data_IF_956968479581
#
_entry.id   IF_956968479581
#
_cell.length_a   1.000
_cell.length_b   1.000
_cell.length_c   1.000
_cell.angle_alpha   90.00
_cell.angle_beta   90.00
_cell.angle_gamma   90.00
#
_symmetry.space_group_name_H-M   'P 1'
#
loop_
_entity.id
_entity.type
_entity.pdbx_description
1 polymer ?
#
# COMPACT_ATOMS: atom_id res chain seq x y z
N UNK A 1 -4.39 23.27 0.09
CA UNK A 1 -3.79 24.33 -0.01
C UNK A 1 -3.59 24.29 -1.54
N UNK A 2 -3.91 25.29 -2.42
CA UNK A 2 -3.94 25.40 -3.93
C UNK A 2 -2.48 26.43 -4.30
N UNK A 3 -1.26 25.57 -4.72
CA UNK A 3 -0.28 26.75 -5.27
C UNK A 3 -0.98 27.24 -6.27
N UNK A 4 -0.97 28.26 -6.43
CA UNK A 4 -1.83 29.53 -7.29
C UNK A 4 -0.65 30.02 -8.31
N UNK A 5 -0.56 29.91 -9.29
CA UNK A 5 0.30 29.75 -10.32
C UNK A 5 -0.35 29.89 -11.59
N UNK A 6 -0.36 31.30 -12.15
CA UNK A 6 -1.08 31.89 -13.53
C UNK A 6 -0.13 31.22 -15.06
N UNK A 7 -0.85 30.49 -15.27
CA UNK A 7 -0.18 29.98 -16.64
C UNK A 7 -0.48 31.34 -17.57
N UNK A 8 0.64 31.69 -18.46
CA UNK A 8 0.12 32.88 -19.40
C UNK A 8 -0.62 32.18 -20.66
N UNK A 9 -1.21 33.25 -21.09
CA UNK A 9 -1.60 32.88 -22.61
C UNK A 9 -0.67 33.47 -23.82
N UNK A 10 -0.13 32.52 -24.47
CA UNK A 10 1.08 32.75 -25.60
C UNK A 10 0.78 32.70 -26.65
N UNK A 11 -1.07 33.28 -26.95
CA UNK A 11 -1.67 33.04 -28.49
C UNK A 11 -0.73 34.59 -29.08
N UNK A 12 -0.08 35.08 -28.70
CA UNK A 12 0.18 36.32 -29.48
C UNK A 12 1.84 36.04 -29.73
N UNK A 13 2.16 35.02 -29.16
CA UNK A 13 3.92 34.98 -29.49
C UNK A 13 4.19 34.02 -30.71
N UNK A 14 5.29 34.18 -31.44
CA UNK A 14 5.74 33.37 -32.30
C UNK A 14 5.92 32.13 -31.88
N UNK A 15 6.02 30.91 -32.54
CA UNK A 15 6.42 29.85 -32.15
C UNK A 15 8.04 29.28 -31.50
N UNK A 16 8.80 30.31 -31.80
CA UNK A 16 10.37 30.47 -31.34
C UNK A 16 10.15 31.16 -29.55
N UNK A 17 9.22 32.37 -29.18
CA UNK A 17 9.23 32.80 -28.51
C UNK A 17 8.52 32.74 -26.80
N UNK A 18 7.36 31.87 -27.99
CA UNK A 18 6.16 30.57 -27.07
C UNK A 18 7.03 29.60 -26.50
N UNK A 19 8.00 28.70 -27.04
CA UNK A 19 8.83 27.60 -26.64
C UNK A 19 9.72 28.29 -25.36
N UNK A 20 10.56 29.65 -25.52
CA UNK A 20 11.17 30.30 -24.59
C UNK A 20 10.75 30.67 -23.20
N UNK A 21 9.34 31.04 -23.32
CA UNK A 21 8.61 32.09 -22.59
C UNK A 21 7.55 31.04 -21.26
N UNK A 22 7.48 29.85 -22.32
CA UNK A 22 6.65 28.37 -22.16
C UNK A 22 7.91 27.41 -20.75
N UNK A 23 9.03 27.45 -21.15
CA UNK A 23 10.24 26.96 -20.26
C UNK A 23 10.27 27.54 -19.23
N UNK A 24 10.48 28.82 -19.60
CA UNK A 24 10.79 29.99 -18.23
C UNK A 24 9.52 29.80 -17.14
N UNK A 25 8.66 29.89 -17.62
CA UNK A 25 7.82 29.84 -16.57
C UNK A 25 7.37 28.06 -16.02
N UNK A 26 7.80 27.04 -16.65
CA UNK A 26 8.26 25.68 -16.33
C UNK A 26 9.14 25.88 -15.22
N UNK A 27 10.01 26.68 -15.47
CA UNK A 27 11.35 26.40 -14.23
C UNK A 27 10.98 26.93 -13.05
N UNK A 28 10.19 28.46 -13.52
CA UNK A 28 9.62 29.31 -12.30
C UNK A 28 8.33 28.32 -11.42
N UNK A 29 7.53 27.38 -12.33
CA UNK A 29 6.76 26.63 -11.27
C UNK A 29 7.58 25.46 -10.44
N UNK A 30 8.39 24.93 -11.22
CA UNK A 30 9.30 23.82 -10.62
C UNK A 30 9.82 24.61 -9.33
N UNK A 31 10.17 25.69 -9.44
CA UNK A 31 11.19 26.62 -7.99
C UNK A 31 9.94 26.16 -6.85
N UNK A 32 8.66 26.74 -7.62
CA UNK A 32 7.36 27.34 -6.33
C UNK A 32 7.26 25.80 -5.78
N UNK A 33 7.25 24.34 -6.30
CA UNK A 33 6.90 23.28 -6.07
C UNK A 33 8.22 23.10 -5.65
N UNK A 34 9.27 23.00 -5.74
CA UNK A 34 10.04 22.57 -4.69
C UNK A 34 10.49 23.38 -3.45
N UNK A 35 10.28 24.80 -3.72
CA UNK A 35 9.89 25.30 -2.02
C UNK A 35 8.59 24.98 -1.53
N UNK A 36 7.63 24.73 -1.87
CA UNK A 36 6.57 24.10 -1.14
C UNK A 36 6.80 23.15 -0.61
N UNK A 37 7.15 22.24 -1.11
CA UNK A 37 7.52 20.49 -0.86
C UNK A 37 8.27 20.31 0.10
N UNK A 38 9.72 21.24 0.46
CA UNK A 38 10.56 21.45 1.09
C UNK A 38 10.08 21.81 2.55
N UNK A 39 9.04 23.34 2.33
CA UNK A 39 8.04 23.59 3.65
C UNK A 39 7.34 22.65 4.41
N UNK A 40 6.75 21.56 3.40
CA UNK A 40 5.86 21.23 4.73
C UNK A 40 6.38 19.19 4.46
N UNK A 41 7.70 19.28 4.21
CA UNK A 41 7.97 17.79 4.29
C UNK A 41 8.00 17.24 5.94
N UNK A 42 8.05 17.62 6.86
CA UNK A 42 7.79 17.48 7.96
C UNK A 42 6.30 17.07 7.92
N UNK A 43 5.49 17.90 7.76
CA UNK A 43 4.29 17.71 8.09
C UNK A 43 4.04 16.19 7.08
N UNK A 44 4.22 16.26 6.03
CA UNK A 44 4.06 15.20 4.97
C UNK A 44 4.34 13.65 5.87
N UNK A 45 5.87 13.75 6.65
CA UNK A 45 6.11 12.69 7.13
C UNK A 45 5.57 12.23 8.51
N UNK A 46 5.00 13.12 9.43
CA UNK A 46 4.49 13.05 10.67
C UNK A 46 2.80 12.50 10.30
N UNK A 47 2.25 12.88 9.48
CA UNK A 47 1.02 12.16 8.76
C UNK A 47 1.37 10.62 8.25
N UNK A 48 2.47 10.57 7.69
CA UNK A 48 2.69 8.72 7.33
C UNK A 48 2.59 8.44 8.28
N UNK A 49 3.25 8.87 9.59
CA UNK A 49 2.83 7.87 10.89
C UNK A 49 1.71 7.97 11.25
N UNK A 50 0.76 8.74 11.18
CA UNK A 50 -0.41 8.73 12.03
C UNK A 50 -1.21 7.69 11.10
N UNK A 51 -1.01 7.38 9.68
CA UNK A 51 -1.77 6.27 8.85
C UNK A 51 -1.53 4.73 9.88
N UNK A 52 -2.48 4.08 10.30
CA UNK A 52 -2.27 2.82 10.45
C UNK A 52 -1.92 1.78 9.62
N UNK A 53 -0.73 1.27 9.52
CA UNK A 53 -0.29 0.19 8.48
C UNK A 53 -1.37 -0.64 8.13
N UNK A 54 -1.22 -1.06 6.58
CA UNK A 54 -2.05 -2.84 6.33
C UNK A 54 -1.28 -3.02 4.99
N UNK A 55 -0.56 -4.08 5.13
CA UNK A 55 -0.04 -4.66 4.69
C UNK A 55 -0.91 -6.06 3.54
N UNK A 56 -1.12 -5.75 2.52
CA UNK A 56 -1.92 -6.74 1.46
C UNK A 56 -0.66 -7.15 0.43
N UNK A 57 -0.50 -8.03 0.70
CA UNK A 57 0.37 -9.00 -0.36
C UNK A 57 -0.66 -8.95 -1.66
N UNK A 58 -2.11 -9.63 -2.17
CA UNK A 58 -2.49 -9.46 -3.16
C UNK A 58 -3.38 -8.19 -3.15
N UNK A 59 -3.24 -7.65 -4.56
CA UNK A 59 -4.06 -6.61 -5.04
C UNK A 59 -5.46 -7.47 -5.03
N UNK A 60 -6.32 -7.60 -4.15
CA UNK A 60 -7.70 -7.92 -4.30
C UNK A 60 -8.28 -7.44 -4.84
N UNK A 61 -8.34 -5.96 -5.50
CA UNK A 61 -9.50 -5.27 -6.45
C UNK A 61 -9.19 -3.54 -6.07
N UNK A 62 -9.55 -2.92 -7.19
CA UNK A 62 -9.31 -1.64 -7.62
C UNK A 62 -9.59 -1.02 -6.05
N UNK A 63 -10.51 -1.33 -5.38
CA UNK A 63 -10.66 -0.32 -3.82
C UNK A 63 -9.33 -0.57 -2.83
N UNK A 64 -8.53 -1.03 -2.98
CA UNK A 64 -7.09 -1.05 -2.18
C UNK A 64 -6.18 0.47 -3.53
N UNK A 65 -5.96 0.10 -4.62
CA UNK A 65 -5.65 1.46 -5.43
C UNK A 65 -5.88 2.51 -4.94
N UNK A 66 -7.94 2.76 -4.75
CA UNK A 66 -8.01 3.98 -4.32
C UNK A 66 -8.17 4.18 -2.65
N UNK A 67 -7.95 3.04 -1.95
CA UNK A 67 -6.80 2.78 -0.62
C UNK A 67 -5.66 3.81 -0.83
N UNK A 68 -4.94 3.02 -1.31
CA UNK A 68 -3.81 4.03 -1.49
C UNK A 68 -3.23 5.29 -1.96
N UNK A 69 -3.99 5.43 -2.81
CA UNK A 69 -4.17 6.72 -3.23
C UNK A 69 -4.97 8.14 -2.48
N UNK A 70 -5.69 7.30 -1.70
CA UNK A 70 -5.95 7.93 -0.72
C UNK A 70 -5.43 8.42 0.81
N UNK A 71 -4.46 7.23 1.07
CA UNK A 71 -3.23 7.41 1.82
C UNK A 71 -2.43 8.56 1.32
N UNK A 72 -1.99 8.83 -0.11
CA UNK A 72 -0.73 9.74 -0.25
C UNK A 72 -1.67 11.33 -0.38
N UNK A 73 -3.22 11.14 -1.04
CA UNK A 73 -3.71 12.56 -0.38
C UNK A 73 -3.71 12.79 1.10
N UNK A 74 -4.34 11.76 2.23
CA UNK A 74 -3.89 12.19 3.42
C UNK A 74 -2.78 12.77 3.85
N UNK A 75 -1.74 12.15 3.04
CA UNK A 75 -0.26 12.21 3.47
C UNK A 75 -0.18 14.33 3.13
N UNK A 76 0.00 14.47 1.67
CA UNK A 76 -0.29 15.37 0.89
C UNK A 76 -0.98 17.03 1.71
N UNK A 77 -1.71 16.48 2.74
CA UNK A 77 -2.72 17.11 3.13
C UNK A 77 -4.25 17.46 2.60
N UNK A 78 -4.63 16.85 1.48
CA UNK A 78 -5.83 16.99 0.65
C UNK A 78 -6.55 16.07 1.49
N UNK A 79 -7.46 16.30 2.46
CA UNK A 79 -8.11 15.69 3.53
C UNK A 79 -9.42 15.77 3.15
N UNK A 80 -10.35 16.15 2.10
CA UNK A 80 -11.25 16.04 1.57
C UNK A 80 -11.29 15.34 0.29
N UNK A 81 -10.81 15.72 -0.41
CA UNK A 81 -10.12 14.37 -1.16
C UNK A 81 -9.89 13.37 -0.77
N UNK A 82 -8.87 12.68 0.27
CA UNK A 82 -8.79 11.69 0.76
C UNK A 82 -10.11 11.39 1.60
N UNK A 83 -10.70 11.92 2.19
CA UNK A 83 -12.59 11.24 2.51
C UNK A 83 -13.42 11.18 1.44
N UNK A 84 -13.24 11.53 0.00
CA UNK A 84 -14.37 11.39 -1.15
C UNK A 84 -13.66 10.14 -1.86
N UNK A 85 -12.10 9.95 -1.54
CA UNK A 85 -11.74 8.62 -2.28
C UNK A 85 -11.87 7.62 -1.30
N UNK A 86 -11.95 7.29 -0.14
CA UNK A 86 -12.10 6.50 0.84
C UNK A 86 -13.73 6.40 0.74
N UNK A 87 -14.22 7.24 0.78
CA UNK A 87 -15.67 6.61 0.32
C UNK A 87 -16.31 5.95 -1.07
N UNK A 88 -15.22 5.91 -2.33
CA UNK A 88 -15.70 5.44 -3.11
C UNK A 88 -14.90 4.14 -3.25
N UNK A 89 -13.80 3.97 -2.41
CA UNK A 89 -13.09 2.79 -1.91
C UNK A 89 -13.96 1.66 -1.45
N UNK A 90 -14.51 2.19 -0.36
CA UNK A 90 -15.53 1.20 0.66
C UNK A 90 -16.79 1.08 -0.17
N UNK A 91 -17.15 1.83 -1.00
CA UNK A 91 -18.49 1.70 -2.00
C UNK A 91 -18.11 0.33 -3.05
N UNK A 92 -16.46 0.20 -3.43
CA UNK A 92 -16.44 -1.11 -4.75
C UNK A 92 -16.13 -2.03 -3.46
N UNK A 93 -15.59 -1.97 -2.19
CA UNK A 93 -15.02 -2.92 -1.99
C UNK A 93 -16.40 -3.54 -1.33
N UNK A 94 -17.66 -3.17 -0.75
CA UNK A 94 -19.03 -3.43 -0.93
C UNK A 94 -19.75 -4.12 -2.10
N UNK A 95 -19.54 -3.85 -3.32
CA UNK A 95 -19.78 -4.67 -4.59
C UNK A 95 -19.33 -5.59 -4.44
N UNK A 96 -17.85 -5.61 -4.53
CA UNK A 96 -16.74 -6.66 -4.60
C UNK A 96 -17.07 -7.64 -3.70
N UNK A 97 -17.70 -7.44 -1.73
CA UNK A 97 -18.09 -8.55 -1.33
C UNK A 97 -19.38 -9.35 -2.17
N UNK A 98 -20.44 -8.21 -2.28
CA UNK A 98 -21.57 -8.92 -3.07
C UNK A 98 -21.29 -9.89 -3.99
N UNK A 99 -20.48 -9.35 -5.35
CA UNK A 99 -19.73 -10.36 -6.01
C UNK A 99 -19.15 -11.76 -5.37
N UNK A 100 -18.36 -11.64 -4.76
CA UNK A 100 -17.98 -13.06 -3.77
C UNK A 100 -18.53 -13.56 -3.08
N UNK A 101 -20.12 -13.07 -2.78
CA UNK A 101 -21.03 -14.17 -2.39
C UNK A 101 -22.28 -14.52 -3.36
N UNK A 102 -21.89 -14.23 -4.70
CA UNK A 102 -22.78 -14.12 -5.41
C UNK A 102 -23.97 -13.84 -5.42
N UNK A 103 -23.82 -12.64 -4.76
CA UNK A 103 -25.18 -11.74 -4.80
C UNK A 103 -25.30 -10.47 -5.69
N UNK A 104 -25.56 -10.62 -6.74
CA UNK A 104 -25.63 -9.80 -7.85
C UNK A 104 -26.79 -8.83 -7.83
N UNK A 105 -28.34 -9.32 -6.54
CA UNK A 105 -29.34 -8.36 -6.66
C UNK A 105 -29.06 -7.49 -5.57
N UNK A 106 -27.49 -7.56 -4.55
CA UNK A 106 -27.26 -6.38 -4.18
C UNK A 106 -26.61 -5.01 -4.56
N UNK A 107 -26.28 -5.64 -6.40
CA UNK A 107 -25.84 -4.65 -6.64
C UNK A 107 -26.77 -3.79 -7.61
N UNK A 108 -27.09 -4.44 -8.45
CA UNK A 108 -28.25 -3.78 -9.49
C UNK A 108 -30.12 -4.80 -8.79
N UNK A 109 -31.00 -3.70 -9.08
CA UNK A 109 -32.36 -3.90 -9.51
C UNK A 109 -33.09 -3.81 -10.32
N UNK A 110 -34.03 -4.35 -11.21
CA UNK A 110 -34.92 -3.93 -11.82
C UNK A 110 -36.00 -3.33 -11.16
N UNK A 111 -36.23 -2.13 -11.74
CA UNK A 111 -37.49 -1.45 -11.49
C UNK A 111 -38.58 -1.86 -11.87
N UNK A 112 -39.75 -1.23 -10.97
CA UNK A 112 -41.44 -1.57 -11.79
C UNK A 112 -41.27 -1.04 -13.63
N UNK A 113 -40.69 -0.40 -13.87
CA UNK A 113 -40.46 -0.06 -15.34
C UNK A 113 -39.73 -1.19 -16.02
N UNK A 114 -39.02 -2.06 -15.43
CA UNK A 114 -38.17 -2.73 -16.26
C UNK A 114 -36.40 -2.30 -16.56
N UNK A 115 -36.62 -0.94 -16.06
CA UNK A 115 -34.92 -0.91 -16.02
C UNK A 115 -34.22 -1.29 -14.66
N UNK A 116 -32.71 -1.43 -15.70
CA UNK A 116 -31.94 -1.80 -14.39
C UNK A 116 -31.30 -0.41 -13.87
N UNK A 117 -30.89 -0.52 -11.96
CA UNK A 117 -31.23 0.76 -11.22
C UNK A 117 -29.88 -0.01 -10.37
N UNK A 118 -29.18 0.82 -9.67
CA UNK A 118 -27.62 0.25 -8.86
C UNK A 118 -28.85 -0.11 -7.52
N UNK A 119 -28.40 -0.99 -6.47
CA UNK A 119 -28.77 -0.60 -5.08
C UNK A 119 -27.53 0.45 -4.61
N UNK A 120 -28.50 1.35 -3.47
CA UNK A 120 -27.80 2.36 -2.71
C UNK A 120 -26.67 1.50 -1.97
N UNK A 121 -25.37 1.89 -1.83
CA UNK A 121 -24.57 1.99 -0.98
C UNK A 121 -25.29 1.65 0.73
N UNK A 122 -26.16 2.47 1.09
CA UNK A 122 -26.58 1.60 2.47
C UNK A 122 -27.89 1.05 2.62
N UNK A 123 -28.43 0.54 1.29
CA UNK A 123 -28.90 -0.77 1.15
C UNK A 123 -28.36 -1.75 0.93
N UNK A 124 -27.17 -1.78 0.17
CA UNK A 124 -26.46 -2.89 0.14
C UNK A 124 -25.84 -3.36 1.10
N UNK A 125 -25.16 -2.37 2.24
CA UNK A 125 -24.83 -2.57 3.37
C UNK A 125 -25.64 -3.59 4.39
N UNK A 126 -27.23 -2.99 4.20
CA UNK A 126 -28.49 -3.60 5.16
C UNK A 126 -28.45 -5.00 4.76
N UNK A 127 -28.70 -5.43 3.22
CA UNK A 127 -28.38 -6.93 3.24
C UNK A 127 -27.72 -7.62 3.50
N UNK A 128 -26.09 -7.25 3.43
CA UNK A 128 -25.07 -7.67 3.28
C UNK A 128 -24.84 -8.11 4.90
N UNK A 129 -25.57 -7.18 6.04
CA UNK A 129 -25.62 -7.27 7.29
C UNK A 129 -26.78 -8.57 7.56
N UNK A 130 -27.89 -7.97 7.21
CA UNK A 130 -28.66 -9.68 7.22
C UNK A 130 -28.52 -11.29 7.33
N UNK A 131 -27.49 -10.64 5.99
CA UNK A 131 -26.90 -12.00 5.38
C UNK A 131 -26.15 -12.64 5.80
N UNK A 132 -25.33 -12.12 7.43
CA UNK A 132 -23.79 -12.19 7.54
C UNK A 132 -23.20 -12.31 6.85
N UNK A 133 -23.04 -11.50 5.70
CA UNK A 133 -21.76 -11.27 4.70
C UNK A 133 -20.67 -10.38 5.28
N UNK A 134 -21.27 -9.49 6.28
CA UNK A 134 -20.20 -8.66 7.15
C UNK A 134 -21.26 -8.49 8.46
N UNK A 135 -20.09 -8.57 9.29
CA UNK A 135 -20.30 -8.13 10.44
C UNK A 135 -20.88 -6.96 11.43
N UNK A 136 -21.36 -6.82 12.63
CA UNK A 136 -22.79 -5.58 13.10
C UNK A 136 -21.33 -4.11 12.89
N UNK A 137 -20.13 -4.51 13.64
CA UNK A 137 -19.07 -3.86 13.88
C UNK A 137 -18.84 -3.23 12.39
N UNK A 138 -18.20 -3.92 11.70
CA UNK A 138 -17.73 -4.00 9.81
C UNK A 138 -19.39 -3.11 9.28
N UNK A 139 -20.63 -3.24 9.12
CA UNK A 139 -21.56 -2.06 8.78
C UNK A 139 -21.54 -1.03 9.03
N UNK A 140 -21.37 -0.71 10.70
CA UNK A 140 -21.19 0.18 11.64
C UNK A 140 -20.27 1.55 11.27
N UNK A 141 -18.75 0.60 10.67
CA UNK A 141 -18.13 1.27 10.05
C UNK A 141 -18.02 1.46 8.44
N UNK A 142 -18.86 0.65 7.84
CA UNK A 142 -18.86 1.21 6.36
C UNK A 142 -19.79 2.58 6.48
N UNK A 143 -21.31 2.45 7.18
CA UNK A 143 -22.38 3.53 7.23
C UNK A 143 -22.10 4.71 7.45
N UNK A 144 -20.71 4.69 8.57
CA UNK A 144 -20.12 5.95 9.17
C UNK A 144 -18.93 6.78 8.11
N UNK A 145 -18.97 5.66 7.34
CA UNK A 145 -17.79 6.44 6.12
C UNK A 145 -18.73 6.96 5.12
N UNK A 146 -19.40 6.32 4.84
CA UNK A 146 -20.65 6.50 3.78
C UNK A 146 -21.06 7.67 4.26
N UNK A 147 -21.61 8.42 5.65
CA UNK A 147 -21.97 9.27 6.49
C UNK A 147 -21.21 10.34 5.79
N UNK A 148 -19.68 10.08 6.38
CA UNK A 148 -18.88 11.49 6.36
C UNK A 148 -18.39 11.54 4.92
N UNK A 149 -18.52 10.19 3.61
CA UNK A 149 -18.34 10.74 2.38
C UNK A 149 -19.64 11.54 2.12
N UNK A 150 -20.64 11.08 2.24
CA UNK A 150 -22.11 12.01 1.74
C UNK A 150 -21.61 13.45 2.53
N UNK A 151 -21.61 14.10 3.34
CA UNK A 151 -20.98 15.19 3.40
C UNK A 151 -20.48 15.66 2.98
N UNK A 152 -19.39 15.35 2.66
CA UNK A 152 -18.27 15.86 1.92
C UNK A 152 -18.58 16.10 0.64
N UNK A 153 -19.27 14.95 -0.49
CA UNK A 153 -19.55 14.87 -1.57
C UNK A 153 -20.45 16.14 -1.86
N UNK A 154 -21.57 16.41 -1.00
CA UNK A 154 -22.61 16.95 -1.24
C UNK A 154 -21.93 18.63 -1.00
N UNK A 155 -20.95 19.02 -0.17
CA UNK A 155 -20.57 19.86 0.33
C UNK A 155 -21.53 21.07 0.96
N UNK A 156 -22.61 19.85 2.25
CA UNK A 156 -23.06 20.44 2.99
C UNK A 156 -22.99 21.84 3.57
N UNK A 157 -23.83 22.57 3.93
CA UNK A 157 -23.32 23.67 4.73
C UNK A 157 -22.26 23.72 6.14
N UNK A 158 -22.71 22.58 7.06
CA UNK A 158 -21.62 22.02 8.22
C UNK A 158 -20.36 21.70 7.65
N UNK A 159 -20.50 20.81 6.20
CA UNK A 159 -19.16 20.70 5.79
C UNK A 159 -18.50 21.39 5.58
N UNK A 160 -18.76 22.76 4.68
CA UNK A 160 -18.28 23.85 4.42
C UNK A 160 -17.25 24.67 5.19
N UNK A 161 -18.05 24.51 6.89
CA UNK A 161 -17.65 25.56 7.66
C UNK A 161 -16.88 24.57 8.58
N UNK A 162 -16.22 23.26 8.48
CA UNK A 162 -15.40 22.73 8.94
C UNK A 162 -14.25 23.31 8.70
N UNK A 163 -13.26 23.62 10.08
CA UNK A 163 -11.84 23.91 10.20
C UNK A 163 -10.72 22.34 9.86
N UNK A 164 -9.85 23.20 9.33
CA UNK A 164 -8.79 22.40 8.81
C UNK A 164 -8.49 20.72 10.02
N UNK A 165 -8.06 20.59 10.91
CA UNK A 165 -8.20 19.76 11.91
C UNK A 165 -9.94 18.81 11.72
N UNK A 166 -11.09 19.36 11.84
CA UNK A 166 -11.34 18.61 11.53
C UNK A 166 -11.85 17.44 10.40
N UNK A 167 -11.50 18.47 9.46
CA UNK A 167 -11.18 17.77 7.81
C UNK A 167 -9.72 16.48 7.60
N UNK A 168 -8.98 17.24 8.91
CA UNK A 168 -7.88 16.12 9.10
C UNK A 168 -8.35 14.73 9.72
N UNK A 169 -9.52 14.92 11.14
CA UNK A 169 -9.60 14.00 11.94
C UNK A 169 -10.91 13.29 11.36
N UNK A 170 -11.34 13.38 9.92
CA UNK A 170 -12.46 12.83 8.98
C UNK A 170 -11.80 12.43 8.55
N UNK A 171 -10.77 12.46 7.76
CA UNK A 171 -10.01 12.03 6.76
C UNK A 171 -9.25 11.09 7.28
N UNK A 172 -8.80 10.68 8.42
CA UNK A 172 -7.94 10.10 8.98
C UNK A 172 -9.00 8.71 9.52
N UNK A 173 -10.27 9.41 10.33
CA UNK A 173 -11.03 8.58 10.73
C UNK A 173 -11.76 7.37 9.65
N UNK A 174 -12.09 8.00 8.63
CA UNK A 174 -12.65 7.02 7.65
C UNK A 174 -11.47 6.13 6.52
N UNK A 175 -10.61 6.63 7.08
CA UNK A 175 -8.97 5.81 6.41
C UNK A 175 -9.26 4.58 7.43
N UNK A 176 -8.85 4.43 8.61
CA UNK A 176 -8.61 3.78 9.78
C UNK A 176 -9.83 2.70 9.51
N UNK A 177 -10.98 3.71 9.65
CA UNK A 177 -12.41 2.60 9.45
C UNK A 177 -12.71 1.50 8.37
N UNK A 178 -12.05 2.16 7.10
CA UNK A 178 -11.72 1.07 5.91
C UNK A 178 -11.19 -0.08 6.67
N UNK A 179 -9.86 0.15 6.52
CA UNK A 179 -8.28 0.00 7.58
C UNK A 179 -8.87 -1.46 8.40
N UNK A 180 -10.16 -1.32 9.36
CA UNK A 180 -10.60 -2.31 10.13
C UNK A 180 -11.14 -2.89 9.43
N UNK A 181 -11.92 -2.76 8.75
CA UNK A 181 -12.96 -3.39 8.14
C UNK A 181 -12.04 -4.53 7.20
N UNK A 182 -11.39 -3.79 6.30
CA UNK A 182 -10.61 -4.73 5.73
C UNK A 182 -10.05 -5.77 6.31
N UNK A 183 -9.30 -5.19 7.55
CA UNK A 183 -8.43 -6.28 8.16
C UNK A 183 -9.59 -7.31 9.00
N UNK A 184 -10.76 -7.11 9.00
CA UNK A 184 -11.67 -7.87 9.79
C UNK A 184 -12.33 -9.45 8.28
N UNK A 185 -12.15 -8.76 7.15
CA UNK A 185 -12.88 -9.47 6.29
C UNK A 185 -12.25 -10.27 5.80
N UNK A 186 -10.94 -9.67 4.67
CA UNK A 186 -9.86 -10.26 3.69
C UNK A 186 -8.75 -10.89 4.93
N UNK A 187 -8.39 -10.23 5.98
CA UNK A 187 -7.65 -10.13 7.38
C UNK A 187 -6.17 -9.57 6.37
N UNK A 188 -4.99 -10.01 7.78
CA UNK A 188 -3.69 -9.66 7.80
C UNK A 188 -2.34 -10.36 7.64
N UNK A 189 -2.95 -11.73 7.20
CA UNK A 189 -2.33 -12.92 6.94
C UNK A 189 -1.71 -13.19 5.63
N UNK A 190 -0.57 -12.30 5.41
CA UNK A 190 0.19 -12.73 4.69
C UNK A 190 0.86 -14.05 4.27
N UNK A 191 0.43 -15.04 3.71
CA UNK A 191 1.12 -16.27 3.83
C UNK A 191 2.26 -16.21 2.87
N UNK A 192 3.52 -16.95 3.04
CA UNK A 192 4.60 -16.87 2.41
C UNK A 192 4.20 -17.68 0.89
N UNK A 193 3.41 -18.12 0.91
CA UNK A 193 2.75 -19.03 -0.15
C UNK A 193 1.80 -18.16 -0.90
N UNK A 194 1.47 -16.77 -0.62
CA UNK A 194 0.90 -16.18 -1.45
C UNK A 194 1.90 -15.11 -1.95
N UNK A 195 2.87 -14.67 -1.47
CA UNK A 195 3.71 -13.95 -2.12
C UNK A 195 4.63 -14.24 -3.25
N UNK A 196 4.64 -16.07 -2.94
CA UNK A 196 5.54 -16.91 -4.02
C UNK A 196 4.47 -16.50 -5.49
N UNK A 197 2.94 -16.42 -5.13
CA UNK A 197 1.59 -16.92 -6.49
C UNK A 197 1.89 -15.07 -6.87
N UNK A 198 2.18 -14.21 -6.08
CA UNK A 198 2.18 -12.86 -6.21
C UNK A 198 3.41 -12.77 -7.38
N UNK A 199 4.51 -12.91 -7.04
CA UNK A 199 5.92 -13.22 -7.93
C UNK A 199 5.46 -13.90 -9.15
N UNK A 200 5.13 -14.93 -9.29
CA UNK A 200 4.86 -15.87 -10.22
C UNK A 200 3.96 -15.05 -10.92
N UNK A 201 2.68 -14.56 -10.78
CA UNK A 201 1.76 -14.01 -11.55
C UNK A 201 2.26 -12.89 -12.21
N UNK A 202 3.11 -11.59 -11.50
CA UNK A 202 4.24 -10.44 -11.89
C UNK A 202 4.81 -11.33 -12.94
N UNK A 203 5.79 -11.64 -12.89
CA UNK A 203 6.59 -12.64 -13.68
C UNK A 203 5.62 -13.04 -14.95
N UNK A 204 4.56 -13.37 -15.35
CA UNK A 204 3.78 -13.91 -16.42
C UNK A 204 3.37 -13.24 -17.14
N UNK A 205 2.98 -11.66 -16.24
CA UNK A 205 2.45 -10.35 -16.79
C UNK A 205 3.22 -9.56 -17.64
N UNK A 206 4.40 -9.26 -17.16
CA UNK A 206 5.34 -8.75 -17.65
C UNK A 206 6.37 -9.10 -18.83
N UNK A 207 6.11 -10.42 -19.18
CA UNK A 207 6.71 -11.24 -20.12
C UNK A 207 8.26 -10.68 -20.05
N UNK A 208 8.84 -10.70 -18.69
CA UNK A 208 10.22 -10.06 -18.26
C UNK A 208 10.88 -11.61 -18.08
N UNK A 209 12.30 -11.54 -18.38
CA UNK A 209 13.36 -12.96 -18.41
C UNK A 209 14.65 -12.08 -17.16
N UNK A 210 13.93 -11.01 -17.06
CA UNK A 210 14.84 -10.25 -15.82
C UNK A 210 14.40 -9.92 -14.85
N UNK A 211 14.74 -10.80 -13.40
CA UNK A 211 14.22 -10.65 -12.59
C UNK A 211 14.32 -9.26 -11.32
N UNK A 212 15.77 -9.08 -11.95
CA UNK A 212 16.53 -8.04 -11.39
C UNK A 212 15.83 -6.58 -11.67
N UNK A 213 15.43 -6.41 -12.96
CA UNK A 213 14.83 -5.37 -13.93
C UNK A 213 12.74 -5.29 -12.87
N UNK A 214 12.36 -6.33 -12.81
CA UNK A 214 11.16 -6.40 -12.45
C UNK A 214 11.15 -6.34 -11.04
N UNK A 215 12.11 -6.04 -10.29
CA UNK A 215 11.80 -5.93 -8.77
C UNK A 215 12.10 -4.40 -8.86
N UNK A 216 13.35 -3.68 -9.68
CA UNK A 216 13.13 -2.36 -9.65
C UNK A 216 12.64 -1.70 -10.46
N UNK A 217 11.33 -1.95 -11.42
CA UNK A 217 10.23 -1.59 -11.79
C UNK A 217 9.09 -1.60 -10.85
N UNK A 218 8.82 -2.32 -9.70
CA UNK A 218 7.60 -3.16 -8.73
C UNK A 218 8.17 -2.67 -7.47
N UNK A 219 9.44 -2.05 -7.43
CA UNK A 219 10.42 -2.24 -5.75
C UNK A 219 9.48 -1.26 -5.10
N UNK A 220 8.56 -0.35 -5.01
CA UNK A 220 7.78 0.33 -4.14
C UNK A 220 6.57 -0.77 -3.80
N UNK A 221 6.01 -1.67 -4.73
CA UNK A 221 5.00 -2.74 -4.16
C UNK A 221 6.02 -3.93 -3.06
N UNK A 222 6.91 -4.22 -3.97
CA UNK A 222 7.50 -5.16 -2.94
C UNK A 222 8.59 -4.88 -1.77
N UNK A 223 8.72 -3.39 -1.69
CA UNK A 223 8.96 -2.73 -0.43
C UNK A 223 7.98 -2.66 0.74
N UNK A 224 6.65 -2.50 0.48
CA UNK A 224 5.59 -2.49 1.10
C UNK A 224 5.63 -3.94 1.49
N UNK A 225 5.44 -4.97 0.57
CA UNK A 225 5.32 -6.46 0.89
C UNK A 225 6.57 -7.37 1.63
N UNK A 226 7.37 -6.74 2.25
CA UNK A 226 8.25 -7.41 2.34
C UNK A 226 9.52 -6.70 3.85
N UNK A 227 8.48 -5.92 4.14
CA UNK A 227 8.99 -5.12 5.26
C UNK A 227 8.44 -6.14 6.56
N UNK A 228 8.82 -6.94 6.79
CA UNK A 228 7.68 -7.56 8.01
C UNK A 228 8.28 -7.95 9.32
N UNK A 229 7.77 -7.59 9.99
CA UNK A 229 8.08 -7.21 11.45
C UNK A 229 7.79 -8.32 12.18
N UNK A 230 7.45 -9.89 12.42
CA UNK A 230 7.28 -10.70 12.64
C UNK A 230 7.42 -10.85 14.42
N UNK A 231 6.52 -10.12 15.56
CA UNK A 231 7.00 -9.86 16.73
C UNK A 231 6.02 -11.02 17.38
N UNK A 232 6.95 -12.16 18.31
CA UNK A 232 7.06 -11.97 19.98
C UNK A 232 6.78 -12.76 20.01
N UNK A 233 7.24 -13.81 20.58
CA UNK A 233 7.07 -14.81 22.03
C UNK A 233 7.39 -13.48 23.29
N UNK A 234 6.48 -13.91 24.13
CA UNK A 234 6.63 -12.87 25.37
C UNK A 234 7.97 -12.58 26.28
N UNK A 235 8.84 -14.09 25.89
CA UNK A 235 10.19 -13.85 26.68
C UNK A 235 11.48 -14.20 26.32
N UNK A 236 11.25 -13.91 24.52
CA UNK A 236 12.31 -14.09 23.72
C UNK A 236 11.65 -12.92 22.92
N UNK A 237 12.89 -12.14 22.50
CA UNK A 237 12.45 -10.91 21.69
C UNK A 237 12.76 -11.80 19.98
N UNK A 238 12.42 -12.28 19.42
CA UNK A 238 12.63 -12.59 18.22
C UNK A 238 12.53 -11.59 17.09
N UNK A 239 13.45 -11.00 16.51
CA UNK A 239 13.04 -10.24 15.52
C UNK A 239 13.42 -11.35 14.11
N UNK A 240 12.00 -11.43 13.16
CA UNK A 240 12.39 -11.74 11.92
C UNK A 240 12.42 -10.65 10.64
N UNK A 241 13.06 -11.03 9.83
CA UNK A 241 13.12 -10.18 8.56
C UNK A 241 13.10 -11.17 7.46
N UNK A 242 11.58 -10.85 6.06
CA UNK A 242 11.31 -11.31 5.24
C UNK A 242 11.45 -10.23 3.99
N UNK A 243 12.43 -10.73 3.10
CA UNK A 243 12.91 -9.56 1.94
C UNK A 243 13.45 -10.10 0.95
N UNK A 244 13.58 -9.61 -0.09
CA UNK A 244 14.46 -9.75 -1.16
C UNK A 244 15.67 -9.60 -1.44
N UNK A 245 16.51 -10.32 -2.05
CA UNK A 245 18.10 -10.26 -1.43
C UNK A 245 19.09 -10.57 -2.29
N UNK A 246 19.72 -9.73 -2.48
CA UNK A 246 21.37 -10.66 -3.71
C UNK A 246 22.18 -10.92 -2.71
N UNK A 247 22.45 -12.73 -2.73
CA UNK A 247 23.53 -12.95 -2.86
C UNK A 247 24.93 -12.21 -3.04
N UNK A 248 25.92 -11.61 -2.01
CA UNK A 248 27.24 -11.12 -2.47
C UNK A 248 28.11 -12.08 -1.99
N UNK A 249 27.99 -12.50 -0.97
CA UNK A 249 29.13 -13.70 -0.87
C UNK A 249 28.10 -15.07 0.00
N UNK A 250 29.17 -16.00 0.04
CA UNK A 250 28.67 -17.32 0.36
C UNK A 250 29.74 -18.09 0.96
N UNK A 251 30.00 -18.40 1.89
CA UNK A 251 31.06 -19.34 2.83
C UNK A 251 30.38 -20.65 3.43
N UNK A 252 31.12 -21.05 4.29
CA UNK A 252 30.71 -22.01 4.89
C UNK A 252 30.23 -21.83 6.41
N UNK A 253 30.11 -20.82 6.81
CA UNK A 253 29.51 -19.81 8.03
C UNK A 253 28.79 -19.24 7.65
N UNK A 254 28.91 -18.19 6.66
CA UNK A 254 28.43 -17.04 6.26
C UNK A 254 27.08 -16.69 4.99
N UNK A 255 26.42 -15.92 4.68
CA UNK A 255 26.25 -15.82 3.54
C UNK A 255 25.83 -14.26 3.65
N UNK A 256 26.22 -13.09 2.67
CA UNK A 256 26.10 -12.06 2.56
C UNK A 256 24.46 -11.74 1.81
N UNK A 257 23.48 -11.18 2.52
CA UNK A 257 22.71 -10.86 1.38
C UNK A 257 22.51 -9.20 1.65
N UNK A 258 22.09 -8.38 0.27
CA UNK A 258 22.25 -7.31 0.05
C UNK A 258 20.46 -7.21 -0.50
N UNK A 259 19.94 -6.35 0.76
CA UNK A 259 18.46 -5.88 0.35
C UNK A 259 18.17 -4.78 -1.05
N UNK A 260 17.20 -5.37 -1.92
CA UNK A 260 16.66 -4.46 -2.47
C UNK A 260 15.91 -3.43 -2.06
N UNK A 261 16.66 -2.53 -1.30
CA UNK A 261 15.90 -1.55 -0.66
C UNK A 261 15.90 0.43 -1.63
N UNK A 262 14.98 0.90 -1.59
CA UNK A 262 15.12 1.80 -2.43
C UNK A 262 15.65 3.02 -1.73
N UNK A 263 16.16 3.19 -0.40
CA UNK A 263 17.07 4.06 0.40
C UNK A 263 17.88 3.86 0.15
N UNK A 264 18.83 2.50 -0.17
CA UNK A 264 20.10 2.04 -0.51
C UNK A 264 20.07 0.37 -0.38
N UNK A 265 21.02 -0.39 -0.69
CA UNK A 265 21.89 -1.26 -0.22
C UNK A 265 22.20 -2.31 0.98
N UNK A 266 21.29 -2.27 2.05
CA UNK A 266 21.87 -2.23 3.43
C UNK A 266 22.42 -4.08 2.68
N UNK A 267 23.63 -4.37 3.30
CA UNK A 267 24.09 -5.86 3.28
C UNK A 267 23.72 -6.88 4.59
N UNK A 268 23.07 -7.41 4.96
CA UNK A 268 22.96 -8.22 6.20
C UNK A 268 23.88 -9.35 6.26
N UNK A 269 24.93 -9.50 6.82
CA UNK A 269 25.60 -10.50 7.53
C UNK A 269 24.79 -11.60 8.09
N UNK A 270 24.88 -12.87 7.36
CA UNK A 270 23.64 -13.90 8.22
C UNK A 270 24.63 -15.58 8.14
N UNK A 271 24.26 -15.70 9.77
CA UNK A 271 25.03 -17.02 9.64
C UNK A 271 23.62 -18.30 9.57
N UNK A 272 25.03 -19.25 8.67
CA UNK A 272 24.75 -20.41 8.64
C UNK A 272 25.08 -21.56 9.71
N UNK A 273 23.69 -21.68 9.78
CA UNK A 273 23.73 -23.02 10.77
C UNK A 273 22.94 -23.93 10.08
N UNK A 274 23.19 -25.71 10.85
CA UNK A 274 22.86 -26.70 9.90
C UNK A 274 21.15 -26.70 9.06
N UNK A 275 20.63 -25.96 9.45
CA UNK A 275 19.32 -25.77 8.80
C UNK A 275 19.63 -24.92 7.68
N UNK A 276 20.24 -23.81 7.87
CA UNK A 276 20.53 -23.01 6.41
C UNK A 276 21.60 -23.56 5.50
N UNK A 277 22.06 -24.22 6.03
CA UNK A 277 23.31 -25.29 5.12
C UNK A 277 22.28 -26.14 4.08
N UNK A 278 21.28 -26.99 4.48
CA UNK A 278 20.16 -27.76 3.85
C UNK A 278 19.24 -27.31 3.07
N UNK A 279 18.76 -25.44 3.45
CA UNK A 279 18.12 -25.06 2.79
C UNK A 279 18.75 -24.53 1.29
N UNK A 280 19.95 -23.85 1.88
CA UNK A 280 20.94 -22.97 1.03
C UNK A 280 21.58 -24.23 -0.40
N UNK A 281 21.92 -25.75 0.25
CA UNK A 281 22.23 -26.62 -0.93
C UNK A 281 20.90 -26.82 -1.59
N UNK A 282 19.78 -27.43 -0.83
CA UNK A 282 18.44 -27.56 -1.41
C UNK A 282 17.98 -26.38 -2.75
N UNK A 283 18.10 -25.07 -2.29
CA UNK A 283 17.73 -24.18 -3.75
C UNK A 283 18.55 -23.81 -4.58
N UNK A 284 20.21 -25.17 -4.48
CA UNK A 284 21.41 -24.58 -5.45
C UNK A 284 21.35 -22.80 -5.61
N UNK A 285 21.54 -22.18 -4.22
CA UNK A 285 22.46 -20.98 -3.74
C UNK A 285 23.38 -20.63 -3.91
N UNK A 286 24.00 -19.35 -4.91
CA UNK A 286 24.68 -19.32 -5.41
C UNK A 286 25.29 -17.67 -5.35
N UNK A 287 26.24 -17.21 -5.17
CA UNK A 287 26.73 -16.05 -5.39
C UNK A 287 26.10 -15.15 -6.50
N UNK A 288 25.71 -14.01 -6.52
CA UNK A 288 24.80 -13.15 -7.65
C UNK A 288 23.15 -13.91 -7.32
N UNK A 289 22.34 -14.78 -7.30
CA UNK A 289 21.63 -15.34 -7.16
C UNK A 289 20.14 -14.08 -6.55
N UNK A 290 19.11 -14.08 -6.59
CA UNK A 290 17.95 -13.23 -6.56
C UNK A 290 17.53 -14.39 -5.52
N UNK A 291 16.91 -14.18 -3.87
CA UNK A 291 16.80 -15.22 -3.25
C UNK A 291 15.76 -14.16 -2.31
N UNK A 292 14.44 -14.72 -2.37
CA UNK A 292 13.69 -14.18 -1.29
C UNK A 292 14.08 -15.29 0.33
N UNK A 293 14.39 -14.31 1.42
CA UNK A 293 14.96 -15.35 2.28
C UNK A 293 13.91 -14.38 3.40
N UNK A 294 13.70 -15.54 4.45
CA UNK A 294 13.26 -15.24 6.15
C UNK A 294 14.21 -15.27 6.79
N UNK A 295 14.60 -14.70 7.72
CA UNK A 295 15.47 -14.32 8.37
C UNK A 295 15.03 -13.72 9.75
N UNK A 296 15.80 -14.58 11.13
CA UNK A 296 15.99 -14.08 12.09
C UNK A 296 16.75 -13.72 13.17
N UNK A 297 16.49 -12.96 14.37
CA UNK A 297 17.63 -12.88 15.14
C UNK A 297 17.07 -12.95 15.92
N UNK A 298 18.04 -12.86 17.34
CA UNK A 298 17.50 -12.51 18.79
C UNK A 298 17.87 -10.96 19.64
N UNK A 299 17.10 -10.47 19.96
CA UNK A 299 17.31 -9.09 20.19
C UNK A 299 17.67 -9.23 21.65
N UNK A 300 18.15 -8.71 22.17
CA UNK A 300 18.93 -8.56 23.52
C UNK A 300 17.85 -7.81 24.31
N UNK A 301 17.90 -7.50 25.77
CA UNK A 301 17.48 -7.19 27.20
C UNK A 301 17.93 -5.02 26.49
N UNK A 302 18.48 -4.99 25.68
CA UNK A 302 18.64 -3.49 25.35
C UNK A 302 18.61 -2.81 23.96
N UNK A 303 16.99 -4.09 23.42
CA UNK A 303 17.02 -3.79 22.08
C UNK A 303 17.53 -4.41 20.88
N UNK A 304 19.57 -4.97 20.75
CA UNK A 304 20.15 -4.93 20.21
C UNK A 304 20.05 -6.23 19.50
N UNK A 305 19.73 -6.54 17.88
CA UNK A 305 20.22 -7.80 17.43
C UNK A 305 21.45 -8.24 17.59
N UNK A 306 20.98 -9.73 17.50
CA UNK A 306 22.81 -10.25 17.58
C UNK A 306 23.01 -10.67 16.32
N UNK A 307 23.50 -11.96 16.27
CA UNK A 307 23.48 -12.85 14.87
C UNK A 307 22.33 -12.94 13.95
N UNK A 308 22.30 -13.00 12.70
CA UNK A 308 20.78 -13.74 11.74
C UNK A 308 21.13 -14.89 11.59
N UNK A 309 20.33 -15.57 11.13
CA UNK A 309 20.04 -17.07 10.89
C UNK A 309 18.97 -17.22 9.95
N UNK A 310 18.76 -18.00 9.07
CA UNK A 310 18.33 -18.15 8.29
C UNK A 310 16.90 -18.91 8.63
N UNK A 311 15.90 -18.33 8.24
CA UNK A 311 14.74 -19.25 8.62
C UNK A 311 13.73 -20.50 7.46
N UNK A 312 14.30 -19.20 6.57
CA UNK A 312 13.82 -19.92 5.11
C UNK A 312 14.68 -18.94 3.72
N UNK A 313 14.89 -19.48 2.79
CA UNK A 313 15.23 -19.01 1.45
C UNK A 313 14.73 -19.87 0.47
N UNK A 314 14.23 -18.81 -0.70
CA UNK A 314 14.20 -19.96 -1.87
C UNK A 314 14.85 -18.61 -2.87
N UNK A 315 15.43 -19.81 -3.76
CA UNK A 315 16.13 -18.96 -5.19
C UNK A 315 15.14 -18.82 -6.02
N UNK A 316 15.36 -17.45 -6.83
CA UNK A 316 14.40 -17.06 -8.15
C UNK A 316 15.05 -16.44 -9.37
N UNK A 317 16.17 -16.65 -9.22
CA UNK A 317 17.55 -16.54 -10.05
C UNK A 317 17.17 -17.28 -11.53
N UNK A 318 16.12 -18.39 -11.28
CA UNK A 318 16.32 -19.57 -11.89
C UNK A 318 14.89 -19.84 -12.85
N UNK A 319 14.11 -18.75 -12.77
CA UNK A 319 12.57 -18.73 -13.18
C UNK A 319 12.74 -17.63 -14.04
#
# INVERSE_FOLDING_TARGET
MCINFHKYNYNLLSDSEKSDYELRDKNAYKEVLTKWFNENLSDFVDRKWEIGEIHYLKQIGDFIKLLQEAENLYELGFYTSCTALIGVSAEDFSKYLSLQNNKNEHITIIDRRGRTTDVSQYNRLKLQLIENIISQNSYDLLDEIRSIRNDCLHYNQNFKQKPQNELKNDALKVLNNLKIVLKEIIGNNIDPNDFEILLDETFKQENTRNFEELIWKHRNMFSHLLNFHIAQAPDVKIVSKYNIYKVRNIDNEEIDLTEFNPQGFPTVIVDIDEKGKELIKKENITIGDIVVAKIYSNVDINGQTSLWYIDDIKNYSNL
#
